data_IF_756507335371
#
_entry.id   IF_756507335371
#
_cell.length_a   1.000
_cell.length_b   1.000
_cell.length_c   1.000
_cell.angle_alpha   90.00
_cell.angle_beta   90.00
_cell.angle_gamma   90.00
#
_symmetry.space_group_name_H-M   'P 1'
#
loop_
_entity.id
_entity.type
_entity.pdbx_description
1 polymer ?
#
# COMPACT_ATOMS: atom_id res chain seq x y z
N UNK A 1 -16.79 -34.07 10.52
CA UNK A 1 -17.45 -33.16 11.36
C UNK A 1 -18.72 -34.16 12.32
N UNK A 2 -18.43 -33.73 13.89
CA UNK A 2 -18.84 -34.23 14.76
C UNK A 2 -20.31 -34.10 15.48
N UNK A 3 -21.10 -32.57 14.39
CA UNK A 3 -22.16 -32.82 14.75
C UNK A 3 -22.14 -31.37 16.05
N UNK A 4 -21.81 -31.06 16.38
CA UNK A 4 -21.59 -29.92 17.30
C UNK A 4 -21.16 -28.63 16.71
N UNK A 5 -21.51 -27.72 17.68
CA UNK A 5 -21.39 -25.78 16.92
C UNK A 5 -20.32 -25.30 18.70
N UNK A 6 -19.69 -24.91 17.90
CA UNK A 6 -18.61 -24.68 18.95
C UNK A 6 -18.80 -23.12 19.13
N UNK A 7 -18.52 -22.62 20.34
CA UNK A 7 -18.86 -21.20 20.42
C UNK A 7 -17.81 -20.60 21.46
N UNK A 8 -17.19 -19.73 21.89
CA UNK A 8 -16.49 -19.15 22.73
C UNK A 8 -17.52 -18.00 23.58
N UNK A 9 -17.81 -18.53 24.79
CA UNK A 9 -18.30 -17.88 26.10
C UNK A 9 -17.23 -17.02 26.73
N UNK A 10 -17.06 -15.90 25.97
CA UNK A 10 -16.05 -14.92 26.20
C UNK A 10 -15.97 -14.45 27.85
N UNK A 11 -16.94 -14.18 28.58
CA UNK A 11 -16.65 -13.18 29.78
C UNK A 11 -17.05 -14.68 30.98
N UNK A 12 -17.25 -15.59 30.05
CA UNK A 12 -17.18 -16.55 31.15
C UNK A 12 -15.93 -17.54 30.85
N UNK A 13 -14.62 -17.28 30.30
CA UNK A 13 -13.56 -17.59 29.56
C UNK A 13 -13.54 -19.07 29.18
N UNK A 14 -14.35 -19.51 28.79
CA UNK A 14 -14.85 -20.99 27.99
C UNK A 14 -15.16 -20.89 27.23
N UNK A 15 -14.58 -22.22 26.58
CA UNK A 15 -14.85 -22.90 24.82
C UNK A 15 -16.15 -23.81 25.23
N UNK A 16 -17.04 -23.65 24.82
CA UNK A 16 -18.14 -24.54 24.74
C UNK A 16 -19.13 -25.26 23.66
N UNK A 17 -19.38 -26.16 23.56
CA UNK A 17 -20.09 -26.87 21.99
C UNK A 17 -21.70 -27.52 22.43
N UNK A 18 -22.25 -27.21 21.70
CA UNK A 18 -23.61 -27.75 21.53
C UNK A 18 -23.69 -28.93 20.62
N UNK A 19 -23.98 -30.09 20.80
CA UNK A 19 -24.96 -30.84 20.03
C UNK A 19 -26.10 -30.80 19.63
N UNK A 20 -25.75 -30.82 18.21
CA UNK A 20 -26.84 -30.02 17.64
C UNK A 20 -28.45 -31.40 17.44
N UNK A 21 -28.10 -32.48 17.87
CA UNK A 21 -28.67 -33.70 17.80
C UNK A 21 -29.87 -33.55 19.02
N UNK A 22 -29.24 -33.35 20.19
CA UNK A 22 -29.77 -33.49 21.72
C UNK A 22 -30.24 -31.99 22.16
N UNK A 23 -29.44 -31.10 21.02
CA UNK A 23 -29.23 -30.04 21.62
C UNK A 23 -28.80 -29.52 23.54
N UNK A 24 -27.63 -30.39 23.64
CA UNK A 24 -27.05 -29.97 25.12
C UNK A 24 -25.73 -29.43 24.67
N UNK A 25 -25.58 -28.17 25.72
CA UNK A 25 -24.34 -27.36 25.64
C UNK A 25 -23.52 -28.16 26.76
N UNK A 26 -22.35 -28.35 26.70
CA UNK A 26 -20.87 -28.57 27.40
C UNK A 26 -20.05 -27.80 27.05
N UNK A 27 -19.14 -27.85 27.98
CA UNK A 27 -17.88 -26.94 28.11
C UNK A 27 -16.73 -27.65 27.69
N UNK A 28 -16.05 -27.41 26.83
CA UNK A 28 -14.96 -28.04 26.02
C UNK A 28 -13.45 -27.98 27.10
N UNK A 29 -12.82 -29.31 27.85
CA UNK A 29 -11.62 -29.39 28.50
C UNK A 29 -10.54 -29.39 27.13
N UNK A 30 -10.13 -28.69 27.28
CA UNK A 30 -8.49 -29.14 26.52
C UNK A 30 -7.42 -28.85 27.38
N UNK A 31 -6.46 -30.15 27.23
CA UNK A 31 -5.14 -30.21 27.90
C UNK A 31 -4.10 -29.45 27.04
N UNK A 32 -3.40 -29.06 27.97
CA UNK A 32 -1.63 -28.52 27.33
C UNK A 32 -0.93 -30.17 27.45
N UNK A 33 0.59 -29.84 27.05
CA UNK A 33 1.41 -31.09 27.13
C UNK A 33 1.61 -31.46 28.26
N UNK A 34 1.86 -30.09 29.68
CA UNK A 34 1.83 -31.04 30.88
C UNK A 34 0.18 -31.49 31.67
N UNK A 35 -0.40 -31.92 30.76
CA UNK A 35 -1.43 -32.48 31.18
C UNK A 35 -2.69 -31.45 31.82
N UNK A 36 -1.96 -30.07 32.37
CA UNK A 36 -3.10 -29.72 33.01
C UNK A 36 -4.31 -29.22 32.06
N UNK A 37 -5.27 -28.45 32.46
CA UNK A 37 -6.71 -28.03 31.86
C UNK A 37 -6.48 -26.46 31.61
N UNK A 38 -5.95 -26.61 30.06
CA UNK A 38 -6.03 -24.55 29.48
C UNK A 38 -7.40 -23.73 30.24
N UNK A 39 -6.71 -23.11 30.73
CA UNK A 39 -7.15 -21.41 31.43
C UNK A 39 -6.96 -20.72 30.14
N UNK A 40 -8.64 -20.39 29.18
CA UNK A 40 -9.24 -18.90 28.62
C UNK A 40 -8.76 -17.82 29.19
N UNK A 41 -9.11 -16.58 28.35
CA UNK A 41 -8.90 -15.72 29.03
C UNK A 41 -9.77 -14.88 28.17
N UNK A 42 -10.67 -14.61 27.84
CA UNK A 42 -11.81 -14.20 26.88
C UNK A 42 -11.42 -13.95 25.48
N UNK A 43 -11.47 -15.35 25.33
CA UNK A 43 -11.55 -16.02 23.92
C UNK A 43 -12.75 -15.27 22.48
N UNK A 44 -12.06 -14.64 21.69
CA UNK A 44 -12.85 -13.69 21.03
C UNK A 44 -13.28 -14.28 19.69
N UNK A 45 -12.59 -15.39 19.15
CA UNK A 45 -12.94 -16.06 17.59
C UNK A 45 -12.41 -17.64 18.02
N UNK A 46 -13.17 -18.36 17.21
CA UNK A 46 -12.87 -19.68 16.76
C UNK A 46 -13.05 -19.91 15.41
N UNK A 47 -12.08 -20.95 15.30
CA UNK A 47 -11.97 -21.39 13.50
C UNK A 47 -11.99 -23.35 13.53
N UNK A 48 -12.88 -23.40 12.56
CA UNK A 48 -12.47 -25.18 12.20
C UNK A 48 -11.45 -25.32 10.74
N UNK A 49 -10.89 -25.97 11.22
CA UNK A 49 -9.87 -26.57 9.82
C UNK A 49 -10.93 -26.88 8.91
N UNK A 50 -10.43 -26.97 7.47
CA UNK A 50 -11.15 -28.21 6.37
C UNK A 50 -11.58 -28.96 6.76
N UNK A 51 -10.62 -29.82 7.59
CA UNK A 51 -11.14 -31.49 7.87
C UNK A 51 -12.13 -31.53 9.19
N UNK A 52 -12.44 -30.08 9.98
CA UNK A 52 -13.14 -30.24 11.25
C UNK A 52 -12.94 -31.06 12.30
N UNK A 53 -11.39 -31.15 12.11
CA UNK A 53 -10.59 -32.15 13.03
C UNK A 53 -9.65 -30.77 14.32
N UNK A 54 -9.27 -30.13 13.88
CA UNK A 54 -8.42 -28.82 14.68
C UNK A 54 -9.56 -27.69 14.92
N UNK A 55 -9.84 -26.94 15.58
CA UNK A 55 -10.38 -25.75 16.12
C UNK A 55 -9.15 -24.88 16.78
N UNK A 56 -8.87 -23.73 15.92
CA UNK A 56 -8.54 -22.59 16.12
C UNK A 56 -8.86 -21.79 16.83
N UNK A 57 -8.15 -21.02 18.00
CA UNK A 57 -8.70 -20.06 19.12
C UNK A 57 -7.93 -18.78 18.90
N UNK A 58 -8.43 -17.78 18.90
CA UNK A 58 -7.90 -16.44 20.15
C UNK A 58 -8.56 -16.40 21.08
N UNK A 59 -7.17 -16.36 22.12
CA UNK A 59 -7.26 -16.26 23.15
C UNK A 59 -6.89 -14.71 23.44
N UNK A 60 -7.40 -13.85 23.52
CA UNK A 60 -7.60 -12.40 23.45
C UNK A 60 -6.53 -11.60 24.39
N UNK A 61 -7.20 -12.06 25.54
CA UNK A 61 -6.15 -11.76 26.85
C UNK A 61 -5.21 -12.29 27.09
N UNK A 62 -5.29 -13.37 26.75
CA UNK A 62 -3.58 -14.25 26.75
C UNK A 62 -2.53 -13.86 25.23
N UNK A 63 -3.30 -13.10 24.74
CA UNK A 63 -2.44 -12.58 23.60
C UNK A 63 -1.79 -13.79 22.65
N UNK A 64 -2.72 -15.05 23.20
CA UNK A 64 -2.42 -16.02 22.30
C UNK A 64 -3.12 -16.78 21.37
N UNK A 65 -2.43 -17.33 19.73
CA UNK A 65 -3.43 -18.45 19.25
C UNK A 65 -2.62 -19.61 19.65
N UNK A 66 -4.42 -20.54 19.89
CA UNK A 66 -4.03 -21.95 19.91
C UNK A 66 -4.63 -22.57 19.16
N UNK A 67 -4.43 -23.60 18.65
CA UNK A 67 -5.36 -25.10 17.78
C UNK A 67 -5.48 -26.47 18.82
N UNK A 68 -6.46 -26.65 19.33
CA UNK A 68 -6.89 -27.64 19.80
C UNK A 68 -7.63 -28.51 18.86
N UNK A 69 -7.09 -29.64 18.97
CA UNK A 69 -7.55 -30.75 18.47
C UNK A 69 -8.60 -31.89 19.31
N UNK A 70 -9.69 -31.95 18.43
CA UNK A 70 -11.33 -32.43 18.87
C UNK A 70 -11.20 -33.64 19.19
N UNK A 71 -10.24 -34.37 18.31
CA UNK A 71 -10.20 -36.24 18.84
C UNK A 71 -9.84 -36.18 20.32
N UNK A 72 -8.51 -35.81 20.53
CA UNK A 72 -7.78 -36.04 21.43
C UNK A 72 -7.90 -34.92 22.96
N UNK A 73 -8.50 -33.98 22.43
CA UNK A 73 -8.40 -32.98 23.70
C UNK A 73 -7.28 -32.05 23.76
N UNK A 74 -6.44 -32.16 22.92
CA UNK A 74 -5.30 -31.50 23.36
C UNK A 74 -5.22 -29.94 22.80
N UNK A 75 -4.21 -29.49 23.71
CA UNK A 75 -4.35 -27.81 22.86
C UNK A 75 -2.71 -27.23 22.96
N UNK A 76 -2.35 -26.35 21.53
CA UNK A 76 -1.32 -26.13 22.16
C UNK A 76 -1.00 -24.41 21.47
N UNK A 77 -0.09 -23.82 22.00
CA UNK A 77 0.21 -22.64 21.13
C UNK A 77 0.20 -22.82 19.35
N UNK A 78 -0.27 -22.30 18.69
CA UNK A 78 0.12 -21.77 16.99
C UNK A 78 1.42 -20.85 17.19
N UNK A 79 2.70 -21.17 17.11
CA UNK A 79 3.89 -21.16 16.99
C UNK A 79 3.53 -20.33 15.25
N UNK A 80 3.15 -18.92 15.24
CA UNK A 80 3.23 -18.32 14.17
C UNK A 80 4.70 -17.53 13.61
N UNK A 81 5.27 -18.54 13.26
CA UNK A 81 6.86 -17.98 12.91
C UNK A 81 6.40 -16.90 11.30
N UNK A 82 6.50 -15.96 11.69
CA UNK A 82 6.56 -14.69 10.95
C UNK A 82 7.72 -14.59 10.80
N UNK A 83 8.68 -14.74 9.46
CA UNK A 83 10.11 -14.09 9.06
C UNK A 83 9.43 -12.95 9.00
N UNK A 84 10.35 -11.96 10.06
CA UNK A 84 10.35 -10.58 9.11
C UNK A 84 12.11 -10.39 9.07
N UNK A 85 11.82 -10.27 7.93
CA UNK A 85 12.94 -9.67 7.75
C UNK A 85 13.88 -8.38 8.40
N UNK A 86 15.47 -9.10 9.08
CA UNK A 86 15.98 -8.14 9.92
C UNK A 86 16.00 -6.70 9.83
N UNK A 87 15.67 -6.47 8.39
CA UNK A 87 15.41 -5.15 7.68
C UNK A 87 14.17 -4.49 8.39
N UNK A 88 12.79 -5.15 8.28
CA UNK A 88 11.76 -4.38 9.18
C UNK A 88 12.05 -4.07 10.77
N UNK A 89 13.08 -4.63 11.20
CA UNK A 89 12.67 -4.32 12.70
C UNK A 89 14.24 -3.00 13.08
N UNK A 90 15.10 -2.93 12.29
CA UNK A 90 15.72 -2.21 12.70
C UNK A 90 15.46 -0.60 12.34
N UNK A 91 14.27 -0.73 11.61
CA UNK A 91 13.55 1.00 11.95
C UNK A 91 13.00 1.28 13.61
N UNK A 92 14.09 1.60 14.09
CA UNK A 92 14.01 2.39 15.52
C UNK A 92 12.66 2.96 15.32
N UNK A 93 12.02 3.40 16.58
CA UNK A 93 11.07 3.73 16.43
C UNK A 93 10.23 5.30 16.09
N UNK A 94 9.97 5.88 15.11
CA UNK A 94 9.67 6.76 14.37
C UNK A 94 9.86 7.01 12.54
N UNK A 95 10.03 5.85 12.14
CA UNK A 95 10.09 5.98 10.23
C UNK A 95 8.84 5.33 9.74
N UNK A 96 7.99 4.98 9.61
CA UNK A 96 7.46 4.65 8.21
C UNK A 96 8.69 5.15 7.34
N UNK A 97 9.24 3.71 7.28
CA UNK A 97 10.29 3.42 5.68
C UNK A 97 9.19 4.14 4.46
N UNK A 98 9.24 5.62 4.38
CA UNK A 98 8.60 5.72 3.06
C UNK A 98 9.82 6.57 2.53
N UNK A 99 10.19 5.26 1.23
CA UNK A 99 11.42 5.25 -0.08
C UNK A 99 11.27 6.29 -0.32
N UNK A 100 12.13 7.28 -0.81
CA UNK A 100 12.49 8.43 -1.70
C UNK A 100 13.00 8.00 -2.47
N UNK A 101 12.18 8.30 -3.59
CA UNK A 101 12.97 7.94 -5.08
C UNK A 101 13.04 9.33 -5.87
N UNK A 102 14.66 9.31 -6.00
CA UNK A 102 14.52 10.66 -6.56
C UNK A 102 15.52 10.00 -8.06
N UNK A 103 14.80 11.09 -9.26
CA UNK A 103 15.20 10.95 -10.74
C UNK A 103 17.05 11.16 -10.92
N UNK A 104 17.48 10.85 -11.63
CA UNK A 104 18.77 10.66 -11.92
C UNK A 104 19.07 11.94 -12.65
N UNK A 105 18.25 12.97 -12.84
CA UNK A 105 18.66 14.51 -13.28
C UNK A 105 17.04 15.16 -12.95
N UNK A 106 17.44 16.75 -12.28
CA UNK A 106 16.10 17.59 -12.36
C UNK A 106 15.53 17.86 -13.68
N UNK A 107 13.85 18.15 -13.28
CA UNK A 107 13.73 18.60 -14.74
C UNK A 107 13.74 20.00 -14.99
N UNK A 108 13.94 20.19 -16.12
CA UNK A 108 14.93 21.36 -16.88
C UNK A 108 13.70 22.38 -17.21
N UNK A 109 13.66 23.57 -17.08
CA UNK A 109 12.23 24.25 -17.17
C UNK A 109 13.09 25.69 -18.25
N UNK A 110 12.06 26.69 -19.19
CA UNK A 110 12.99 27.61 -19.52
C UNK A 110 11.94 29.10 -18.72
N UNK A 111 12.81 30.05 -18.40
CA UNK A 111 11.98 31.21 -17.56
C UNK A 111 11.16 31.95 -18.39
N UNK A 112 10.40 31.13 -19.62
CA UNK A 112 9.54 31.81 -19.89
C UNK A 112 8.08 31.09 -19.98
N UNK A 113 8.09 29.99 -19.06
CA UNK A 113 7.26 29.26 -18.90
C UNK A 113 6.35 28.80 -18.19
N UNK A 114 6.11 30.64 -17.25
CA UNK A 114 4.84 31.62 -16.65
C UNK A 114 3.36 30.83 -17.11
N UNK A 115 3.49 30.22 -18.49
CA UNK A 115 2.04 29.93 -19.41
C UNK A 115 2.19 28.46 -19.60
N UNK A 116 3.55 27.69 -19.53
CA UNK A 116 3.47 26.30 -19.44
C UNK A 116 3.20 25.32 -18.69
N UNK A 117 2.68 24.17 -18.97
CA UNK A 117 2.51 23.41 -18.56
C UNK A 117 3.40 22.17 -18.39
N UNK A 118 3.35 21.04 -17.31
CA UNK A 118 4.26 19.70 -17.18
C UNK A 118 3.19 19.03 -16.89
N UNK A 119 2.88 18.48 -17.83
CA UNK A 119 2.64 17.13 -17.89
C UNK A 119 3.41 15.54 -17.20
N UNK A 120 3.03 15.09 -16.34
CA UNK A 120 3.80 14.10 -15.77
C UNK A 120 2.82 12.97 -15.83
N UNK A 121 3.20 11.79 -16.47
CA UNK A 121 2.67 10.51 -16.50
C UNK A 121 3.40 9.26 -15.90
N UNK A 122 2.98 9.13 -15.04
CA UNK A 122 3.78 7.89 -14.11
C UNK A 122 3.03 6.47 -14.33
N UNK A 123 4.07 5.52 -14.94
CA UNK A 123 3.72 4.37 -15.07
C UNK A 123 4.05 2.91 -14.36
N UNK A 124 2.99 2.50 -13.72
CA UNK A 124 3.83 1.79 -13.15
C UNK A 124 3.81 0.33 -13.36
N UNK A 125 4.94 -0.15 -13.61
CA UNK A 125 5.24 -2.00 -13.76
C UNK A 125 6.32 -2.50 -13.13
N UNK A 126 5.47 -3.73 -13.12
CA UNK A 126 6.19 -4.78 -11.78
C UNK A 126 7.08 -5.74 -12.67
N UNK A 127 8.01 -5.96 -12.48
CA UNK A 127 9.22 -6.90 -13.44
C UNK A 127 8.54 -8.05 -13.05
N UNK A 128 8.03 -8.36 -11.64
CA UNK A 128 7.44 -10.11 -11.89
C UNK A 128 6.39 -10.45 -11.79
N UNK A 129 6.11 -11.87 -12.58
CA UNK A 129 5.21 -12.63 -12.97
C UNK A 129 3.53 -12.61 -12.54
N UNK A 130 3.24 -12.13 -10.82
CA UNK A 130 2.81 -12.47 -10.64
C UNK A 130 2.24 -11.22 -9.68
N UNK A 131 2.77 -9.90 -9.54
CA UNK A 131 2.84 -8.90 -8.87
C UNK A 131 1.74 -7.92 -9.81
N UNK A 132 0.55 -7.49 -8.94
CA UNK A 132 -0.50 -6.60 -9.89
C UNK A 132 -0.78 -5.91 -8.40
N UNK A 133 -1.70 -4.45 -8.97
CA UNK A 133 -2.35 -3.65 -7.85
C UNK A 133 -3.23 -4.65 -7.20
N UNK A 134 -3.77 -4.68 -6.18
CA UNK A 134 -5.17 -5.46 -6.02
C UNK A 134 -6.51 -5.00 -6.67
N UNK A 135 -7.16 -6.06 -6.86
CA UNK A 135 -8.51 -5.17 -7.97
C UNK A 135 -9.87 -4.98 -6.61
N UNK A 136 -10.25 -3.76 -6.65
CA UNK A 136 -11.02 -3.32 -5.68
C UNK A 136 -10.38 -2.52 -4.30
N UNK A 137 -9.01 -2.55 -4.34
CA UNK A 137 -8.33 -1.80 -3.27
C UNK A 137 -8.10 -0.25 -4.01
N UNK A 138 -8.25 0.69 -3.06
CA UNK A 138 -7.74 2.21 -3.10
C UNK A 138 -6.61 2.10 -3.62
N UNK A 139 -6.10 2.30 -4.56
CA UNK A 139 -4.43 2.93 -5.23
C UNK A 139 -4.44 4.53 -4.96
N UNK A 140 -3.73 4.56 -3.70
CA UNK A 140 -3.87 6.17 -2.90
C UNK A 140 -2.87 6.95 -4.04
N UNK A 141 -3.10 7.97 -4.04
CA UNK A 141 -1.61 8.91 -4.13
C UNK A 141 -2.23 10.58 -4.15
N UNK A 142 -1.08 11.13 -3.65
CA UNK A 142 -0.80 12.68 -3.29
C UNK A 142 0.50 13.57 -3.61
N UNK A 143 0.12 14.44 -4.26
CA UNK A 143 1.42 15.54 -4.83
C UNK A 143 1.56 16.70 -3.86
N UNK A 144 2.38 16.95 -3.42
CA UNK A 144 3.02 18.23 -2.45
C UNK A 144 3.62 19.00 -3.48
N UNK A 145 3.57 20.17 -3.57
CA UNK A 145 3.92 21.50 -4.47
C UNK A 145 4.75 22.09 -3.54
N UNK A 146 5.85 23.14 -4.58
CA UNK A 146 6.82 23.58 -3.77
C UNK A 146 6.64 24.86 -3.21
N UNK A 147 5.21 25.43 -3.97
CA UNK A 147 4.66 26.35 -2.99
C UNK A 147 2.79 26.78 -3.27
N UNK A 148 2.15 27.40 -3.03
CA UNK A 148 1.01 27.70 -3.18
C UNK A 148 0.69 28.51 -4.21
N UNK A 149 1.65 29.32 -4.93
CA UNK A 149 1.70 29.73 -5.88
C UNK A 149 1.50 28.30 -7.42
N UNK A 150 1.92 27.21 -7.21
CA UNK A 150 2.20 26.31 -8.34
C UNK A 150 0.68 25.59 -7.99
N UNK A 151 0.14 25.70 -9.62
CA UNK A 151 -1.39 25.00 -9.86
C UNK A 151 -1.70 23.45 -10.03
N UNK A 152 -2.36 22.71 -9.70
CA UNK A 152 -2.53 21.47 -10.23
C UNK A 152 -3.77 21.18 -10.04
N UNK A 153 -4.69 20.86 -11.17
CA UNK A 153 -6.57 20.60 -11.02
C UNK A 153 -6.81 19.72 -9.87
N UNK A 154 -5.58 19.04 -9.20
CA UNK A 154 -5.71 17.76 -8.22
C UNK A 154 -4.90 17.50 -7.57
N UNK A 155 -4.56 17.28 -6.31
CA UNK A 155 -3.41 17.16 -5.04
C UNK A 155 -3.78 16.16 -4.48
N UNK A 156 -4.31 15.02 -4.58
CA UNK A 156 -4.62 13.32 -4.08
C UNK A 156 -5.34 12.92 -5.15
N UNK A 157 -5.96 11.85 -5.29
CA UNK A 157 -6.58 10.80 -6.22
C UNK A 157 -6.70 9.59 -5.51
N UNK A 158 -6.95 8.96 -6.72
CA UNK A 158 -7.08 7.28 -6.29
C UNK A 158 -6.14 6.71 -8.09
N UNK A 159 -5.14 5.84 -8.58
CA UNK A 159 -4.71 4.96 -9.32
C UNK A 159 -6.02 4.29 -10.07
N UNK A 160 -6.79 4.59 -11.39
CA UNK A 160 -7.36 3.53 -11.59
C UNK A 160 -6.92 2.39 -12.62
N UNK A 161 -7.00 1.41 -11.68
CA UNK A 161 -6.52 -0.52 -12.27
C UNK A 161 -6.60 -0.68 -13.71
N UNK A 162 -7.60 -0.36 -14.16
CA UNK A 162 -8.56 -0.34 -14.95
C UNK A 162 -8.60 -0.02 -16.59
N UNK A 163 -7.86 1.67 -16.21
CA UNK A 163 -7.67 2.32 -17.55
C UNK A 163 -5.93 2.33 -17.69
N UNK A 164 -5.37 1.27 -17.10
CA UNK A 164 -3.98 1.42 -17.28
C UNK A 164 -2.77 1.27 -16.15
N UNK A 165 -3.73 1.36 -14.76
CA UNK A 165 -2.37 1.90 -14.27
C UNK A 165 -1.29 3.38 -14.22
N UNK A 166 -1.89 4.29 -14.81
CA UNK A 166 -1.16 5.25 -15.23
C UNK A 166 -1.83 6.52 -14.29
N UNK A 167 -0.67 7.57 -14.22
CA UNK A 167 -1.59 8.40 -13.32
C UNK A 167 -0.75 9.84 -14.37
N UNK A 168 -1.80 10.59 -14.77
CA UNK A 168 -1.47 12.07 -15.39
C UNK A 168 -2.00 13.34 -14.55
N UNK A 169 -0.99 14.26 -14.34
CA UNK A 169 -0.52 14.97 -13.90
C UNK A 169 -0.14 16.74 -14.62
N UNK A 170 -1.49 17.44 -14.59
CA UNK A 170 -1.16 18.90 -15.44
C UNK A 170 -0.49 19.66 -14.18
N UNK A 171 0.24 20.05 -14.18
CA UNK A 171 1.30 21.47 -12.99
C UNK A 171 1.41 22.48 -13.68
N UNK A 172 0.99 23.24 -12.97
CA UNK A 172 1.53 24.92 -13.90
C UNK A 172 2.25 25.35 -13.09
N UNK A 173 3.27 25.84 -13.29
CA UNK A 173 4.39 27.13 -12.43
C UNK A 173 3.75 28.19 -12.16
N UNK A 174 4.52 29.24 -11.33
CA UNK A 174 4.81 30.66 -11.16
C UNK A 174 5.02 30.87 -12.20
N UNK A 175 4.52 32.39 -12.45
CA UNK A 175 5.12 33.17 -13.83
C UNK A 175 6.68 33.63 -13.03
N UNK A 176 6.97 33.68 -11.72
CA UNK A 176 7.86 33.82 -10.87
C UNK A 176 8.26 33.35 -9.78
N UNK A 177 9.35 32.31 -10.38
CA UNK A 177 9.47 30.98 -9.41
C UNK A 177 10.95 31.41 -8.99
N UNK A 178 11.19 30.84 -7.60
CA UNK A 178 12.34 31.47 -7.16
C UNK A 178 13.56 30.71 -7.72
N UNK A 179 13.38 29.30 -8.02
CA UNK A 179 14.19 28.79 -9.31
C UNK A 179 14.52 29.47 -10.16
N UNK A 180 13.85 30.49 -10.37
CA UNK A 180 14.18 31.40 -11.39
C UNK A 180 15.49 32.09 -11.71
N UNK A 181 15.53 32.55 -10.26
CA UNK A 181 16.86 33.69 -10.08
C UNK A 181 18.42 32.51 -9.11
N UNK A 182 18.31 31.59 -8.96
CA UNK A 182 19.20 30.49 -7.98
C UNK A 182 19.25 29.10 -8.26
N UNK A 183 20.31 28.50 -7.89
CA UNK A 183 20.66 27.46 -8.20
C UNK A 183 20.18 26.56 -7.18
N UNK A 184 19.24 27.08 -6.35
CA UNK A 184 18.12 26.26 -5.42
C UNK A 184 16.43 25.45 -6.41
N UNK A 185 16.58 24.19 -6.42
CA UNK A 185 15.48 23.31 -7.37
C UNK A 185 14.18 23.32 -6.44
N UNK A 186 13.45 23.86 -7.57
CA UNK A 186 11.94 23.92 -6.53
C UNK A 186 11.05 22.29 -6.63
N UNK A 187 11.13 21.27 -5.54
CA UNK A 187 10.70 20.40 -5.19
C UNK A 187 9.60 20.04 -5.31
N UNK A 188 9.19 18.72 -6.10
CA UNK A 188 7.58 18.15 -6.37
C UNK A 188 7.76 16.97 -5.91
N UNK A 189 6.75 16.91 -4.65
CA UNK A 189 7.12 15.57 -3.70
C UNK A 189 5.44 14.39 -4.56
N UNK A 190 5.56 13.40 -5.16
CA UNK A 190 4.66 12.48 -5.50
C UNK A 190 4.31 11.28 -4.60
N UNK A 191 3.48 11.60 -3.32
CA UNK A 191 3.38 10.15 -2.55
C UNK A 191 2.32 9.26 -2.70
N UNK A 192 2.72 7.84 -3.06
CA UNK A 192 2.57 6.97 -3.37
C UNK A 192 1.48 5.92 -2.13
N UNK A 193 0.75 5.51 -2.20
CA UNK A 193 0.33 4.37 -0.91
C UNK A 193 -0.56 3.39 -2.18
N UNK A 194 0.03 2.62 -2.61
CA UNK A 194 -0.26 1.33 -3.31
C UNK A 194 -0.67 -0.28 -2.35
N UNK A 195 -1.64 -0.84 -3.14
CA UNK A 195 -2.14 -2.30 -2.19
C UNK A 195 -1.71 -3.19 -3.14
N UNK A 196 -0.81 -4.00 -3.21
CA UNK A 196 -0.05 -4.90 -3.91
C UNK A 196 -0.67 -6.07 -3.69
N UNK A 197 -0.79 -7.20 -4.80
CA UNK A 197 -1.06 -8.54 -4.26
C UNK A 197 0.26 -9.50 -4.93
N UNK A 198 0.74 -10.82 -4.45
CA UNK A 198 1.41 -11.47 -4.92
C UNK A 198 1.00 -12.90 -4.57
N UNK A 199 0.41 -13.68 -5.71
CA UNK A 199 -0.46 -14.63 -5.43
C UNK A 199 -1.63 -14.71 -4.39
N UNK A 200 -1.71 -15.03 -3.18
CA UNK A 200 -2.64 -15.11 -2.31
C UNK A 200 -2.46 -14.03 -1.28
N UNK A 201 -1.03 -13.47 -1.52
CA UNK A 201 -1.02 -12.25 -0.49
C UNK A 201 -0.44 -11.01 -0.62
N UNK A 202 -1.29 -10.02 0.11
CA UNK A 202 -1.42 -8.68 -0.44
C UNK A 202 -0.91 -7.86 0.95
N UNK A 203 -0.34 -6.97 0.55
CA UNK A 203 0.25 -5.88 1.09
C UNK A 203 0.46 -4.56 0.59
N UNK A 204 0.71 -3.13 1.63
CA UNK A 204 0.44 -1.90 1.26
C UNK A 204 1.89 -1.82 0.66
N UNK A 205 2.44 -0.28 0.29
CA UNK A 205 3.13 0.07 0.00
C UNK A 205 3.45 1.43 -0.34
N UNK A 206 4.21 1.65 0.42
CA UNK A 206 4.38 3.80 0.53
C UNK A 206 5.73 4.14 -0.06
N UNK A 207 5.81 5.33 -0.91
CA UNK A 207 7.10 5.73 -0.98
C UNK A 207 6.76 7.53 -1.68
N UNK A 208 7.78 7.85 -1.73
CA UNK A 208 7.72 9.07 -2.52
C UNK A 208 8.56 9.79 -3.67
N UNK A 209 8.29 10.21 -4.47
CA UNK A 209 8.61 10.19 -5.61
C UNK A 209 8.79 11.85 -5.21
N UNK A 210 10.22 12.36 -5.49
CA UNK A 210 10.88 13.60 -5.52
C UNK A 210 11.12 13.89 -6.72
N UNK A 211 10.85 14.75 -7.16
CA UNK A 211 11.50 15.67 -8.66
C UNK A 211 11.69 17.09 -8.02
N UNK A 212 12.92 17.42 -8.81
CA UNK A 212 13.52 18.87 -8.27
C UNK A 212 13.79 19.43 -9.80
N UNK A 213 12.43 20.73 -9.86
CA UNK A 213 12.31 21.28 -11.15
C UNK A 213 13.97 22.08 -10.69
N UNK A 214 14.23 22.74 -11.78
CA UNK A 214 15.21 23.82 -12.15
C UNK A 214 15.26 24.68 -13.58
N UNK A 215 15.26 26.17 -13.74
CA UNK A 215 15.02 27.02 -14.57
C UNK A 215 16.53 26.83 -15.23
N UNK A 216 16.86 26.55 -16.73
CA UNK A 216 18.08 26.99 -17.40
C UNK A 216 17.97 28.46 -17.88
N UNK A 217 18.78 29.27 -17.81
CA UNK A 217 19.19 30.48 -19.06
C UNK A 217 19.62 29.79 -20.12
N UNK A 218 19.14 29.05 -21.52
CA UNK A 218 19.25 28.68 -22.61
C UNK A 218 19.23 27.51 -23.04
N UNK A 219 18.23 27.29 -23.56
CA UNK A 219 18.21 26.70 -24.90
C UNK A 219 16.62 27.06 -26.02
N UNK A 220 16.75 27.60 -26.97
CA UNK A 220 15.54 27.70 -27.70
C UNK A 220 15.02 26.69 -28.63
N UNK A 221 13.98 25.99 -28.40
CA UNK A 221 13.54 24.82 -29.56
C UNK A 221 13.66 23.53 -28.61
N UNK A 222 12.35 22.73 -28.50
CA UNK A 222 11.98 21.21 -28.42
C UNK A 222 11.45 21.34 -27.16
N UNK A 223 10.00 20.81 -27.31
CA UNK A 223 9.54 19.81 -26.19
C UNK A 223 10.09 18.63 -25.86
N UNK A 224 10.91 18.16 -25.26
CA UNK A 224 11.82 17.45 -24.77
C UNK A 224 10.60 16.50 -23.87
N UNK A 225 10.68 15.54 -24.25
CA UNK A 225 9.99 14.23 -23.63
C UNK A 225 11.09 13.71 -23.04
N UNK A 226 11.00 14.22 -21.57
CA UNK A 226 12.04 13.47 -21.05
C UNK A 226 11.64 12.19 -20.12
N UNK A 227 11.83 11.11 -20.52
CA UNK A 227 11.80 9.96 -19.78
C UNK A 227 12.67 9.68 -18.45
N UNK A 228 12.10 9.57 -17.40
CA UNK A 228 12.99 9.07 -16.40
C UNK A 228 12.21 7.70 -15.29
N UNK A 229 13.47 7.35 -15.33
CA UNK A 229 13.54 5.97 -14.78
C UNK A 229 13.81 5.85 -13.05
N UNK A 230 13.03 5.38 -12.30
CA UNK A 230 13.48 4.97 -10.96
C UNK A 230 12.99 3.82 -10.60
N UNK A 231 14.25 3.23 -10.17
CA UNK A 231 13.47 1.76 -9.94
C UNK A 231 14.12 1.66 -8.16
N UNK A 232 13.10 0.61 -7.76
CA UNK A 232 13.23 0.29 -6.12
C UNK A 232 13.44 -0.94 -6.23
N UNK A 233 14.18 -1.44 -6.17
CA UNK A 233 14.60 -2.68 -5.77
C UNK A 233 13.90 -3.41 -4.34
N UNK A 234 13.22 -4.28 -3.87
CA UNK A 234 13.00 -4.66 -2.44
C UNK A 234 13.59 -6.29 -2.75
N UNK A 235 14.40 -6.44 -1.74
CA UNK A 235 15.12 -7.87 -1.50
C UNK A 235 14.09 -8.74 -0.33
N UNK A 236 13.43 -9.74 -0.82
CA UNK A 236 12.81 -10.56 -0.01
C UNK A 236 12.55 -11.92 -0.79
N UNK A 237 12.33 -11.90 -2.39
CA UNK A 237 12.93 -12.88 -3.22
C UNK A 237 13.00 -11.67 -4.68
N UNK A 238 14.25 -11.75 -4.96
CA UNK A 238 14.44 -10.56 -6.02
C UNK A 238 13.04 -10.14 -6.90
N UNK A 239 12.85 -9.20 -6.35
CA UNK A 239 11.79 -8.27 -6.53
C UNK A 239 12.31 -7.06 -6.90
N UNK A 240 12.39 -6.53 -8.56
CA UNK A 240 12.88 -5.20 -8.89
C UNK A 240 11.47 -4.65 -9.37
N UNK A 241 10.73 -3.67 -8.66
CA UNK A 241 10.09 -2.39 -9.10
C UNK A 241 10.81 -1.85 -9.58
N UNK A 242 10.01 -1.53 -11.09
CA UNK A 242 10.44 -0.48 -11.76
C UNK A 242 9.14 0.50 -12.46
N UNK A 243 9.62 1.56 -11.62
CA UNK A 243 8.80 2.81 -12.08
C UNK A 243 9.27 3.63 -13.22
N UNK A 244 8.76 4.02 -14.44
CA UNK A 244 9.31 4.51 -15.21
C UNK A 244 8.05 5.74 -15.70
N UNK A 245 8.88 6.95 -15.77
CA UNK A 245 7.68 7.94 -15.90
C UNK A 245 8.26 9.20 -17.12
N UNK A 246 7.14 9.48 -17.83
CA UNK A 246 7.65 10.24 -18.81
C UNK A 246 7.06 11.66 -18.18
N UNK A 247 8.12 12.79 -18.33
CA UNK A 247 7.26 14.25 -18.47
C UNK A 247 7.41 14.67 -19.71
N UNK A 248 6.29 15.95 -20.00
CA UNK A 248 6.43 16.72 -21.36
C UNK A 248 5.76 17.93 -20.96
N UNK A 249 7.26 18.64 -20.98
CA UNK A 249 6.66 20.12 -20.83
C UNK A 249 6.18 20.89 -22.17
N UNK A 250 5.03 21.47 -22.07
CA UNK A 250 4.52 21.95 -23.55
C UNK A 250 4.57 23.59 -23.34
N UNK A 251 5.04 23.95 -24.09
CA UNK A 251 4.96 25.45 -24.01
C UNK A 251 4.22 26.07 -25.63
N UNK A 252 2.95 25.75 -25.33
CA UNK A 252 2.30 26.03 -26.21
C UNK A 252 0.57 25.57 -25.71
N UNK A 253 0.14 27.28 -25.55
CA UNK A 253 -0.62 27.08 -24.50
C UNK A 253 -2.37 27.00 -25.14
N UNK A 254 -2.23 26.13 -26.90
CA UNK A 254 -3.12 25.86 -27.63
C UNK A 254 -3.70 24.54 -28.14
N UNK A 255 -2.81 23.51 -27.51
CA UNK A 255 -3.39 22.27 -27.90
C UNK A 255 -3.82 21.29 -27.17
N UNK A 256 -5.32 21.79 -26.97
CA UNK A 256 -6.38 20.97 -26.57
C UNK A 256 -7.15 20.10 -27.34
N UNK A 257 -6.59 18.40 -27.67
CA UNK A 257 -7.62 17.65 -27.85
C UNK A 257 -8.16 17.20 -27.01
N UNK A 258 -9.66 17.37 -26.55
CA UNK A 258 -10.88 16.92 -25.73
C UNK A 258 -10.83 15.47 -25.54
N UNK A 259 -10.06 14.51 -24.20
CA UNK A 259 -10.84 13.73 -23.98
C UNK A 259 -11.21 13.71 -22.44
N UNK A 260 -12.42 13.81 -21.99
CA UNK A 260 -13.21 13.92 -21.06
C UNK A 260 -13.23 12.74 -19.90
N UNK A 261 -13.10 12.40 -18.93
CA UNK A 261 -13.69 11.85 -17.45
C UNK A 261 -13.04 12.50 -16.27
N UNK A 262 -13.76 13.24 -16.11
CA UNK A 262 -13.69 13.36 -14.61
C UNK A 262 -15.25 13.28 -14.22
N UNK A 263 -14.76 11.92 -13.24
CA UNK A 263 -16.25 11.41 -12.68
C UNK A 263 -16.74 12.04 -11.58
N UNK A 264 -18.40 12.97 -11.98
CA UNK A 264 -18.87 13.73 -10.81
C UNK A 264 -19.46 12.71 -9.85
N UNK A 265 -19.23 13.21 -8.59
CA UNK A 265 -20.02 12.66 -7.45
C UNK A 265 -20.90 13.35 -7.00
N UNK A 266 -22.05 14.13 -7.46
CA UNK A 266 -22.95 14.49 -7.41
C UNK A 266 -23.23 14.25 -5.62
N UNK A 267 -23.33 15.43 -4.70
CA UNK A 267 -24.22 15.66 -3.58
C UNK A 267 -25.72 16.12 -4.02
#
# INVERSE_FOLDING_TARGET
>A
LDGCVYFADTYNHKIKKIDVSTNCATTCEFRESNGSVRRFNEPAGLCLDRTGQLLYIADTNNHELLVANLADCSIRPLKLNFRVPEELDSVGENRRSCTTLKPTRPIKMHPGAGQSSLRLTFNLTFPGRTTKLTDGAPQQWSLELPSTEWGCECTKGTIDTTAGQSLQLLIAPPANDASMNGNDPSPIALNFKLNLCEGDICFPKEFTVLLEVQYSAKEVGHTNVERYDAQETYERTKYNGKMNFNSVVNDNPFAFESSTFCGQINH
#
